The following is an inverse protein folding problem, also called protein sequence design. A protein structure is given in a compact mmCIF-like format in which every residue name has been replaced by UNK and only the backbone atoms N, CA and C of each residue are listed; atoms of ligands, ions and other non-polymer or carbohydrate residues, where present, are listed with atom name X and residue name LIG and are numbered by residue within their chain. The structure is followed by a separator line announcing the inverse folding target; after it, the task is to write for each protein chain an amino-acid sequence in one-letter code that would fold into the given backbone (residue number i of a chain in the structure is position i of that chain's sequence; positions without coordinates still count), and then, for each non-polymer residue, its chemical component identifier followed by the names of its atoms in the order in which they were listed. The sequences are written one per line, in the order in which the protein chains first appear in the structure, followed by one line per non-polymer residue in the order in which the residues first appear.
data_IF_891610265522
#
_entry.id   IF_891610265522
#
_cell.length_a   1.000
_cell.length_b   1.000
_cell.length_c   1.000
_cell.angle_alpha   90.00
_cell.angle_beta   90.00
_cell.angle_gamma   90.00
#
_symmetry.space_group_name_H-M   'P 1'
#
loop_
_entity.id
_entity.type
_entity.pdbx_description
1 polymer ?
#
# COMPACT_ATOMS: atom_id res chain seq x y z
N UNK A 1 3.67 7.78 -10.22
CA UNK A 1 2.51 6.56 -9.09
C UNK A 1 2.17 5.16 -9.59
N UNK A 2 0.87 5.02 -10.33
CA UNK A 2 0.46 3.96 -10.56
C UNK A 2 1.25 3.25 -12.20
N UNK A 3 1.70 4.65 -12.78
CA UNK A 3 2.56 3.67 -13.97
C UNK A 3 3.96 2.58 -13.30
N UNK A 4 4.56 3.35 -11.98
CA UNK A 4 5.55 3.00 -11.83
C UNK A 4 5.29 1.25 -11.00
N UNK A 5 3.97 1.60 -10.18
CA UNK A 5 3.51 0.81 -9.30
C UNK A 5 3.01 -0.60 -10.78
N UNK A 6 2.46 -0.44 -11.44
CA UNK A 6 2.05 -1.40 -12.38
C UNK A 6 3.45 -1.74 -13.70
N UNK A 7 4.72 -1.29 -12.77
CA UNK A 7 6.04 -1.87 -13.80
C UNK A 7 6.53 -2.34 -13.18
N UNK A 8 6.48 -2.78 -11.65
CA UNK A 8 6.73 -3.51 -10.75
C UNK A 8 5.68 -4.88 -10.04
N UNK A 9 4.50 -4.47 -9.84
CA UNK A 9 3.54 -5.29 -9.22
C UNK A 9 2.47 -5.70 -10.54
N UNK A 10 2.26 -7.04 -11.03
CA UNK A 10 1.97 -7.73 -11.86
C UNK A 10 0.90 -8.29 -11.75
N UNK A 11 -0.06 -7.93 -12.87
CA UNK A 11 -1.69 -8.74 -12.55
C UNK A 11 -2.19 -8.04 -11.31
N UNK A 12 -2.22 -7.43 -10.76
CA UNK A 12 -3.28 -6.45 -9.89
C UNK A 12 -3.75 -5.45 -10.15
N UNK A 13 -3.51 -4.85 -10.99
CA UNK A 13 -4.21 -3.53 -11.87
C UNK A 13 -5.35 -2.81 -11.19
N UNK A 14 -6.28 -3.55 -10.49
CA UNK A 14 -7.52 -2.92 -9.74
C UNK A 14 -7.12 -2.45 -8.53
N UNK A 15 -6.27 -3.39 -7.92
CA UNK A 15 -5.65 -2.51 -6.93
C UNK A 15 -4.72 -1.38 -6.70
N UNK A 16 -3.73 -1.60 -7.94
CA UNK A 16 -3.26 -0.37 -7.42
C UNK A 16 -4.36 0.96 -8.18
N UNK A 17 -4.75 0.86 -9.14
CA UNK A 17 -5.55 1.50 -9.56
C UNK A 17 -6.47 2.27 -8.16
N UNK A 18 -7.01 1.18 -7.24
CA UNK A 18 -7.67 1.76 -6.20
C UNK A 18 -6.58 2.48 -5.02
N UNK A 19 -5.60 1.99 -4.78
CA UNK A 19 -4.66 2.61 -4.36
C UNK A 19 -3.98 3.99 -4.57
N UNK A 20 -3.36 3.93 -6.26
CA UNK A 20 -3.21 5.08 -6.71
C UNK A 20 -3.94 6.39 -6.63
N UNK A 21 -5.35 5.86 -6.76
CA UNK A 21 -6.46 7.13 -6.87
C UNK A 21 -6.82 7.68 -5.38
N UNK A 22 -6.68 6.96 -4.38
CA UNK A 22 -6.66 7.36 -2.88
C UNK A 22 -5.61 8.54 -2.32
N UNK A 23 -3.97 8.20 -2.56
CA UNK A 23 -3.11 8.76 -2.56
C UNK A 23 -3.34 10.03 -3.50
N UNK A 24 -3.55 9.85 -4.47
CA UNK A 24 -3.98 10.95 -5.28
C UNK A 24 -4.95 12.31 -4.70
N UNK A 25 -5.65 11.67 -4.22
CA UNK A 25 -6.73 12.57 -3.60
C UNK A 25 -6.68 12.96 -2.22
N UNK A 26 -5.19 12.18 -1.64
CA UNK A 26 -4.92 12.84 -0.16
C UNK A 26 -3.97 14.17 -0.64
N UNK A 27 -3.12 13.77 -1.71
CA UNK A 27 -2.13 14.68 -2.01
C UNK A 27 -2.69 16.27 -2.34
N UNK A 28 -4.31 15.89 -3.09
CA UNK A 28 -5.09 16.84 -3.24
C UNK A 28 -5.84 17.61 -2.23
N UNK A 29 -5.24 17.73 -1.01
CA UNK A 29 -6.10 17.82 0.21
C UNK A 29 -7.39 17.66 -0.01
N UNK A 30 -7.72 16.42 -0.52
CA UNK A 30 -9.25 16.03 -0.58
C UNK A 30 -9.75 15.52 0.29
N UNK A 31 -8.31 15.06 1.30
CA UNK A 31 -9.34 14.68 2.58
C UNK A 31 -8.77 15.13 3.68
N UNK A 32 -9.61 14.53 4.88
CA UNK A 32 -8.97 15.10 6.41
C UNK A 32 -7.87 15.22 6.83
N UNK A 33 -7.05 16.23 7.52
CA UNK A 33 -5.72 16.43 7.42
C UNK A 33 -5.25 15.48 9.04
N UNK A 34 -6.53 15.23 9.51
CA UNK A 34 -6.16 14.04 10.78
C UNK A 34 -6.42 12.84 10.58
N UNK A 35 -6.48 12.51 9.09
CA UNK A 35 -6.91 11.02 8.99
C UNK A 35 -5.66 10.64 7.84
N UNK A 36 -5.25 9.06 7.96
CA UNK A 36 -4.24 8.78 7.31
C UNK A 36 -4.21 8.80 5.72
N UNK A 37 -3.14 9.29 5.04
CA UNK A 37 -3.26 9.22 3.44
C UNK A 37 -4.48 8.25 2.82
N UNK A 38 -3.98 6.86 3.67
CA UNK A 38 -4.49 6.14 3.22
C UNK A 38 -4.68 4.79 3.94
N UNK A 39 -5.71 3.84 4.41
CA UNK A 39 -5.84 2.66 5.08
C UNK A 39 -5.89 1.55 4.25
N UNK A 40 -5.24 0.81 3.98
CA UNK A 40 -5.60 -0.79 2.74
C UNK A 40 -5.27 -1.76 3.45
N UNK A 41 -6.28 -2.73 3.54
CA UNK A 41 -6.04 -4.29 3.66
C UNK A 41 -5.86 -5.09 2.35
N UNK A 42 -4.74 -5.23 1.63
CA UNK A 42 -4.40 -6.23 0.99
C UNK A 42 -4.96 -7.98 1.12
N UNK A 43 -6.13 -7.66 0.60
CA UNK A 43 -6.44 -9.66 0.84
C UNK A 43 -6.17 -10.47 -0.29
N UNK A 44 -6.14 -11.72 -0.09
CA UNK A 44 -5.64 -12.40 -1.53
C UNK A 44 -4.35 -13.93 -1.09
N UNK A 45 -4.60 -14.91 -2.07
CA UNK A 45 -3.58 -16.11 -1.23
C UNK A 45 -2.36 -15.45 -1.10
N UNK A 46 -1.56 -16.35 -0.50
CA UNK A 46 0.15 -16.26 -0.38
C UNK A 46 0.93 -16.02 -1.80
N UNK A 47 1.75 -15.83 -1.76
CA UNK A 47 2.55 -15.09 -3.15
C UNK A 47 2.05 -14.42 -3.91
N UNK A 48 0.83 -13.50 -4.25
CA UNK A 48 0.29 -13.00 -5.17
C UNK A 48 0.93 -11.43 -5.45
N UNK A 49 2.01 -11.20 -4.44
CA UNK A 49 2.60 -9.86 -4.35
C UNK A 49 2.28 -8.50 -3.15
N UNK A 50 1.31 -9.19 -2.58
CA UNK A 50 0.58 -8.45 -1.40
C UNK A 50 1.77 -7.20 -0.33
N UNK A 51 2.98 -7.90 0.12
CA UNK A 51 3.95 -7.44 0.54
C UNK A 51 4.56 -6.55 -0.37
N UNK A 52 5.11 -7.19 -1.57
CA UNK A 52 5.37 -6.37 -2.52
C UNK A 52 4.87 -4.94 -3.14
N UNK A 53 3.64 -5.38 -3.11
CA UNK A 53 2.66 -3.69 -3.52
C UNK A 53 3.10 -2.76 -2.16
N UNK A 54 3.20 -3.28 -0.95
CA UNK A 54 3.57 -1.90 -0.08
C UNK A 54 5.00 -1.55 -0.23
N UNK A 55 6.25 -2.43 -0.72
CA UNK A 55 7.24 -2.43 -0.62
C UNK A 55 7.53 -1.32 -1.56
N UNK A 56 7.02 -1.46 -2.84
CA UNK A 56 6.90 -0.69 -4.42
C UNK A 56 6.12 0.69 -3.94
N UNK A 57 5.29 0.75 -3.05
CA UNK A 57 4.83 1.90 -3.24
C UNK A 57 5.68 2.89 -2.21
N UNK A 58 6.01 2.26 -1.06
CA UNK A 58 6.81 3.13 -0.06
C UNK A 58 8.37 3.61 -1.10
N UNK A 59 8.78 2.93 -1.55
CA UNK A 59 9.51 3.13 -2.84
C UNK A 59 9.07 4.50 -3.61
N UNK A 60 8.26 3.79 -4.23
CA UNK A 60 7.49 4.96 -5.23
C UNK A 60 7.11 6.52 -4.82
N UNK A 61 6.83 6.43 -3.69
CA UNK A 61 6.40 7.66 -2.70
C UNK A 61 7.83 7.95 -2.10
N UNK A 62 9.32 7.46 -2.08
CA UNK A 62 10.15 8.22 -1.28
C UNK A 62 10.31 8.34 -0.07
N UNK A 63 9.39 7.31 0.79
CA UNK A 63 9.32 6.99 2.02
C UNK A 63 9.85 5.91 2.91
N UNK A 64 10.18 5.85 4.01
CA UNK A 64 10.25 4.64 4.50
C UNK A 64 9.60 4.07 4.79
N UNK A 65 9.82 2.31 4.72
CA UNK A 65 8.23 1.38 4.85
C UNK A 65 8.93 0.94 6.49
N UNK A 66 7.88 1.17 7.36
CA UNK A 66 8.23 0.75 8.45
C UNK A 66 7.54 -0.44 8.28
N UNK A 67 7.49 -1.70 8.41
CA UNK A 67 7.13 -2.88 8.83
C UNK A 67 7.10 -3.28 10.23
N UNK A 68 5.84 -4.29 10.64
CA UNK A 68 5.69 -4.76 12.00
C UNK A 68 5.42 -6.03 11.36
N UNK A 69 5.92 -7.17 11.98
CA UNK A 69 5.81 -8.52 11.77
C UNK A 69 4.49 -9.23 12.67
N UNK A 70 3.53 -9.23 11.86
CA UNK A 70 2.04 -9.21 13.19
C UNK A 70 2.26 -10.42 13.58
N UNK A 71 2.72 -11.70 13.05
CA UNK A 71 3.28 -12.62 13.53
C UNK A 71 3.63 -12.96 15.04
N UNK A 72 4.82 -11.77 15.25
CA UNK A 72 5.19 -11.60 16.76
C UNK A 72 4.14 -11.00 17.93
N UNK A 73 3.09 -10.76 17.01
CA UNK A 73 2.21 -10.05 18.32
C UNK A 73 0.92 -11.09 18.68
N UNK A 74 1.07 -12.29 18.70
CA UNK A 74 0.16 -13.36 18.55
C UNK A 74 0.59 -14.09 19.32
N UNK A 75 1.12 -13.90 19.82
CA UNK A 75 1.49 -15.05 21.35
C UNK A 75 0.17 -14.14 22.44
N UNK A 76 -0.73 -14.62 23.13
CA UNK A 76 -1.27 -14.06 23.98
C UNK A 76 -0.29 -14.06 25.70
N UNK A 77 -0.32 -12.76 25.69
CA UNK A 77 -0.15 -12.70 27.40
C UNK A 77 -1.02 -13.06 27.86
#
# INVERSE_FOLDING_TARGET
LERDLKLTVFGQDAAIDSLSTAIKLSRAGLKSPDKPVGSFLFAGPTGVGKTEAARQLAKAMGIELVRFDMSEYMERH
#
